data_IF_112575479578
#
_entry.id   IF_112575479578
#
_cell.length_a   1.000
_cell.length_b   1.000
_cell.length_c   1.000
_cell.angle_alpha   90.00
_cell.angle_beta   90.00
_cell.angle_gamma   90.00
#
_symmetry.space_group_name_H-M   'P 1'
#
loop_
_entity.id
_entity.type
_entity.pdbx_description
1 polymer ?
#
# COMPACT_ATOMS: atom_id res chain seq x y z
N UNK A 1 4.63 4.33 34.97
CA UNK A 1 4.34 5.68 33.84
C UNK A 1 4.08 4.79 32.57
N UNK A 2 2.99 4.58 32.12
CA UNK A 2 2.34 4.38 31.15
C UNK A 2 1.85 5.18 30.45
N UNK A 3 2.18 6.07 29.61
CA UNK A 3 1.61 7.54 29.27
C UNK A 3 0.25 7.43 28.41
N UNK A 4 -0.52 8.02 28.42
CA UNK A 4 -2.01 8.39 28.00
C UNK A 4 -1.59 7.59 25.73
N UNK A 5 -1.18 6.71 25.67
CA UNK A 5 -1.18 6.92 24.27
C UNK A 5 -2.59 6.62 23.98
N UNK A 6 -2.62 7.75 22.96
CA UNK A 6 -3.93 7.75 22.66
C UNK A 6 -4.44 6.70 21.90
N UNK A 7 -6.14 6.79 21.66
CA UNK A 7 -6.70 5.69 21.25
C UNK A 7 -6.64 5.41 19.46
N UNK A 8 -6.13 6.58 18.49
CA UNK A 8 -6.10 6.41 17.99
C UNK A 8 -4.30 6.23 17.32
N UNK A 9 -3.63 6.23 18.31
CA UNK A 9 -2.20 5.50 18.37
C UNK A 9 -2.66 4.16 18.08
N UNK A 10 -3.38 3.50 18.36
CA UNK A 10 -3.96 2.29 17.91
C UNK A 10 -4.15 1.83 16.38
N UNK A 11 -3.03 1.44 15.82
CA UNK A 11 -2.78 1.00 14.06
C UNK A 11 -3.79 0.17 13.99
N UNK A 12 -4.74 -0.08 14.20
CA UNK A 12 -5.80 -0.93 13.99
C UNK A 12 -5.49 -1.73 12.45
N UNK A 13 -4.73 -1.68 11.92
CA UNK A 13 -4.65 -3.21 10.79
C UNK A 13 -4.20 -2.10 9.70
N UNK A 14 -3.08 -2.45 9.30
CA UNK A 14 -2.85 -2.31 7.90
C UNK A 14 -3.62 -2.93 7.26
N UNK A 15 -4.39 -3.14 6.36
CA UNK A 15 -5.54 -4.02 5.76
C UNK A 15 -4.48 -4.53 4.66
N UNK A 16 -3.89 -5.98 4.67
CA UNK A 16 -3.98 -6.22 3.60
C UNK A 16 -4.21 -6.45 2.22
N UNK A 17 -4.12 -5.69 1.46
CA UNK A 17 -4.88 -5.73 0.20
C UNK A 17 -4.23 -6.55 -0.57
N UNK A 18 -5.30 -7.67 -1.11
CA UNK A 18 -4.61 -8.89 -2.01
C UNK A 18 -5.45 -7.95 -3.14
N UNK A 19 -4.67 -8.53 -4.47
CA UNK A 19 -5.07 -8.39 -5.95
C UNK A 19 -6.13 -9.53 -6.51
N UNK A 20 -6.24 -9.22 -7.60
CA UNK A 20 -7.19 -10.04 -8.08
C UNK A 20 -6.51 -11.33 -8.62
N UNK A 21 -5.37 -11.14 -8.12
CA UNK A 21 -4.37 -12.78 -9.03
C UNK A 21 -3.88 -13.24 -7.69
N UNK A 22 -4.28 -12.66 -6.46
CA UNK A 22 -3.68 -13.58 -5.30
C UNK A 22 -2.54 -12.72 -4.70
N UNK A 23 -2.20 -12.10 -5.18
CA UNK A 23 -0.51 -11.48 -4.34
C UNK A 23 -0.86 -10.26 -3.80
N UNK A 24 0.25 -9.52 -2.59
CA UNK A 24 -0.56 -8.65 -1.70
C UNK A 24 -0.24 -6.99 -2.64
N UNK A 25 -1.03 -6.59 -2.70
CA UNK A 25 -0.63 -4.78 -3.06
C UNK A 25 0.07 -4.25 -2.33
N UNK A 26 1.37 -3.50 -2.96
CA UNK A 26 2.40 -2.44 -2.17
C UNK A 26 2.34 -1.25 -2.85
N UNK A 27 1.88 -0.26 -2.13
CA UNK A 27 2.50 1.32 -2.54
C UNK A 27 4.36 1.14 -2.50
N UNK A 28 4.06 1.93 -3.65
CA UNK A 28 5.62 2.02 -4.42
C UNK A 28 5.62 3.51 -4.69
N UNK A 29 6.94 4.28 -4.44
CA UNK A 29 6.92 5.45 -4.76
C UNK A 29 7.83 5.20 -6.17
N UNK A 30 7.73 5.55 -6.70
CA UNK A 30 9.08 5.56 -8.56
C UNK A 30 8.91 7.19 -8.90
N UNK A 31 10.61 7.09 -9.36
CA UNK A 31 11.14 8.46 -9.69
C UNK A 31 11.23 8.30 -11.09
N UNK A 32 10.41 8.82 -11.59
CA UNK A 32 10.61 8.88 -12.89
C UNK A 32 10.42 10.52 -13.73
N UNK A 33 11.05 10.70 -14.59
CA UNK A 33 11.16 12.16 -15.31
C UNK A 33 10.97 13.50 -14.39
N UNK A 34 11.69 13.41 -13.23
CA UNK A 34 12.36 14.26 -12.10
C UNK A 34 10.94 13.94 -11.27
N UNK A 35 9.82 13.33 -11.51
CA UNK A 35 8.87 13.49 -10.42
C UNK A 35 8.72 12.20 -9.59
N UNK A 36 8.10 12.48 -8.55
CA UNK A 36 7.91 11.54 -7.67
C UNK A 36 6.20 10.82 -7.91
N UNK A 37 6.12 9.68 -8.28
CA UNK A 37 5.12 9.16 -8.89
C UNK A 37 4.47 8.11 -7.44
N UNK A 38 3.47 7.53 -7.50
CA UNK A 38 3.36 6.85 -6.29
C UNK A 38 2.05 5.92 -6.92
N UNK A 39 2.86 4.55 -6.91
CA UNK A 39 2.23 3.12 -7.61
C UNK A 39 1.53 2.56 -7.02
N UNK A 40 0.68 1.63 -7.21
CA UNK A 40 0.16 -0.11 -6.29
C UNK A 40 1.11 -1.09 -7.06
N UNK A 41 1.87 -1.97 -6.78
CA UNK A 41 2.57 -2.99 -7.24
C UNK A 41 1.75 -4.27 -6.06
N UNK A 42 1.51 -5.03 -7.69
CA UNK A 42 1.33 -6.24 -6.92
C UNK A 42 2.72 -7.17 -7.57
N UNK A 43 2.86 -7.81 -6.09
CA UNK A 43 3.75 -8.73 -5.46
C UNK A 43 4.19 -9.67 -6.65
N UNK A 44 2.88 -10.49 -7.04
CA UNK A 44 2.52 -11.70 -7.46
C UNK A 44 2.69 -11.46 -9.04
N UNK A 45 1.96 -10.78 -9.81
CA UNK A 45 1.51 -10.63 -10.75
C UNK A 45 3.00 -9.42 -11.67
N UNK A 46 3.39 -8.71 -10.64
CA UNK A 46 4.57 -7.86 -11.36
C UNK A 46 3.63 -6.67 -11.68
N UNK A 47 2.11 -6.91 -11.87
CA UNK A 47 1.55 -5.54 -12.32
C UNK A 47 1.27 -4.08 -11.35
N UNK A 48 2.02 -3.18 -12.32
CA UNK A 48 1.40 -1.68 -11.32
C UNK A 48 0.33 -0.90 -11.77
N UNK A 49 -0.33 -0.21 -11.30
CA UNK A 49 -1.20 0.60 -11.25
C UNK A 49 -1.72 1.91 -10.49
N UNK A 50 -2.11 2.80 -10.88
CA UNK A 50 -2.34 4.23 -10.31
C UNK A 50 -3.11 3.99 -8.66
N UNK A 51 -3.99 3.21 -8.88
CA UNK A 51 -4.56 2.83 -7.66
C UNK A 51 -4.56 1.44 -7.48
N UNK A 52 -4.55 1.26 -6.06
CA UNK A 52 -5.06 -0.11 -5.72
C UNK A 52 -6.21 -0.93 -5.96
N UNK A 53 -7.22 -0.12 -6.31
CA UNK A 53 -8.53 -0.70 -6.78
C UNK A 53 -9.14 -1.23 -7.85
N UNK A 54 -7.31 -0.48 -8.63
CA UNK A 54 -7.31 -1.09 -10.14
C UNK A 54 -6.34 -2.53 -10.66
N UNK A 55 -5.74 -2.90 -8.97
CA UNK A 55 -5.53 -4.23 -8.88
C UNK A 55 -5.92 -5.65 -8.10
N UNK A 56 -7.22 -4.84 -7.64
CA UNK A 56 -8.01 -6.06 -6.73
C UNK A 56 -8.70 -6.77 -7.66
#
# INVERSE_FOLDING_TARGET
MAGNVSKNARREGAKTMTSRWGGVIKMKAVFENGKLRHVAYCEKSGNTARKPKDLM
#
